data_IF_107848952563
#
_entry.id   IF_107848952563
#
_cell.length_a   1.000
_cell.length_b   1.000
_cell.length_c   1.000
_cell.angle_alpha   90.00
_cell.angle_beta   90.00
_cell.angle_gamma   90.00
#
_symmetry.space_group_name_H-M   'P 1'
#
loop_
_entity.id
_entity.type
_entity.pdbx_description
1 polymer ?
#
# COMPACT_ATOMS: atom_id res chain seq x y z
N UNK A 1 -14.17 2.84 9.07
CA UNK A 1 -14.52 3.73 7.95
C UNK A 1 -14.58 3.13 6.94
N UNK A 2 -15.77 3.18 6.01
CA UNK A 2 -15.66 2.32 5.23
C UNK A 2 -14.79 2.75 4.06
N UNK A 3 -14.90 1.64 3.00
CA UNK A 3 -13.53 1.80 2.05
C UNK A 3 -14.01 2.67 1.35
N UNK A 4 -15.11 3.04 0.68
CA UNK A 4 -15.20 4.19 -0.42
C UNK A 4 -15.57 5.79 0.12
N UNK A 5 -15.35 5.46 1.42
CA UNK A 5 -15.08 7.03 2.29
C UNK A 5 -13.44 7.32 2.38
N UNK A 6 -12.70 6.26 2.70
CA UNK A 6 -11.23 6.84 2.52
C UNK A 6 -10.67 6.93 0.90
N UNK A 7 -11.29 5.86 -0.37
CA UNK A 7 -11.28 6.12 -1.26
C UNK A 7 -11.46 7.86 -1.97
N UNK A 8 -12.88 8.57 -1.66
CA UNK A 8 -13.21 9.57 -1.29
C UNK A 8 -12.20 11.05 -1.00
N UNK A 9 -11.76 9.97 -0.07
CA UNK A 9 -10.72 11.67 0.61
C UNK A 9 -9.49 11.51 -0.03
N UNK A 10 -9.17 10.18 -0.75
CA UNK A 10 -7.39 10.44 -1.25
C UNK A 10 -8.01 11.17 -2.70
N UNK A 11 -9.20 10.71 -3.17
CA UNK A 11 -9.79 11.96 -4.49
C UNK A 11 -9.76 13.41 -4.07
N UNK A 12 -10.60 13.39 -2.90
CA UNK A 12 -10.43 15.55 -2.24
C UNK A 12 -9.03 15.52 -1.82
N UNK A 13 -7.69 14.70 -1.94
CA UNK A 13 -6.36 15.18 -1.66
C UNK A 13 -6.52 15.47 -0.24
N UNK A 14 -7.17 14.72 0.68
CA UNK A 14 -7.39 14.47 2.41
C UNK A 14 -6.17 13.49 2.48
N UNK A 15 -4.98 14.08 3.49
CA UNK A 15 -4.40 13.45 4.07
C UNK A 15 -4.89 12.02 5.36
N UNK A 16 -5.44 12.25 5.72
CA UNK A 16 -6.32 11.09 6.63
C UNK A 16 -6.38 10.31 6.20
N UNK A 17 -7.13 9.91 4.72
CA UNK A 17 -6.50 8.92 4.08
C UNK A 17 -5.79 8.44 4.34
N UNK A 18 -5.05 8.82 4.34
CA UNK A 18 -3.37 7.59 4.72
C UNK A 18 -3.86 7.39 5.73
N UNK A 19 -3.62 8.35 7.23
CA UNK A 19 -4.32 7.12 8.33
C UNK A 19 -4.94 6.47 8.12
N UNK A 20 -5.90 6.63 7.96
CA UNK A 20 -7.88 5.72 7.56
C UNK A 20 -6.94 4.28 6.60
N UNK A 21 -5.86 4.55 6.30
CA UNK A 21 -5.25 2.97 5.03
C UNK A 21 -4.56 2.24 6.50
N UNK A 22 -3.81 3.42 6.67
CA UNK A 22 -2.68 2.37 7.94
C UNK A 22 -3.55 1.74 8.85
N UNK A 23 -4.58 2.36 9.24
CA UNK A 23 -5.77 2.08 10.53
C UNK A 23 -6.17 0.39 10.06
N UNK A 24 -7.21 0.69 8.69
CA UNK A 24 -7.63 -0.77 8.46
C UNK A 24 -7.08 -1.50 7.89
N UNK A 25 -5.75 -1.44 7.24
CA UNK A 25 -5.03 -2.31 6.26
C UNK A 25 -3.60 -2.46 6.22
N UNK A 26 -3.44 -1.93 6.99
CA UNK A 26 -1.56 -1.62 7.92
C UNK A 26 -1.50 -3.09 8.01
N UNK A 27 -1.50 -3.82 8.88
CA UNK A 27 -1.54 -5.33 9.41
C UNK A 27 -1.54 -6.52 8.13
N UNK A 28 -2.44 -5.99 7.47
CA UNK A 28 -2.38 -6.75 6.12
C UNK A 28 -1.46 -6.27 5.43
N UNK A 29 -1.02 -4.84 5.10
CA UNK A 29 0.04 -4.83 4.15
C UNK A 29 0.94 -5.22 4.30
N UNK A 30 1.49 -4.78 5.60
CA UNK A 30 2.89 -5.67 6.77
C UNK A 30 2.87 -7.13 5.86
N UNK A 31 2.13 -7.84 6.22
CA UNK A 31 2.18 -9.48 6.26
C UNK A 31 2.30 -9.60 4.45
N UNK A 32 1.60 -8.50 3.82
CA UNK A 32 1.69 -9.07 2.28
C UNK A 32 3.42 -9.18 1.81
N UNK A 33 3.56 -7.95 2.38
CA UNK A 33 5.19 -7.16 2.05
C UNK A 33 6.38 -8.46 2.76
N UNK A 34 5.84 -9.04 4.44
CA UNK A 34 6.53 -9.35 5.09
C UNK A 34 6.98 -10.71 4.44
N UNK A 35 5.65 -11.65 3.70
CA UNK A 35 5.79 -13.00 3.10
C UNK A 35 6.69 -12.88 1.80
N UNK A 36 6.97 -11.94 1.50
CA UNK A 36 7.61 -12.19 0.28
C UNK A 36 9.11 -11.78 0.78
N UNK A 37 9.25 -10.74 1.27
CA UNK A 37 11.03 -10.06 1.89
C UNK A 37 11.44 -11.21 3.27
N UNK A 38 10.32 -11.70 4.05
CA UNK A 38 11.13 -12.02 5.40
C UNK A 38 12.14 -11.09 5.95
N UNK A 39 11.97 -9.61 5.93
CA UNK A 39 12.79 -8.78 6.81
C UNK A 39 11.72 -7.42 6.94
N UNK A 40 11.81 -6.73 8.01
CA UNK A 40 10.72 -6.32 8.68
C UNK A 40 11.25 -4.66 8.41
N UNK A 41 12.30 -4.83 8.66
CA UNK A 41 12.83 -3.06 7.97
C UNK A 41 12.50 -2.89 6.24
N UNK A 42 12.31 -3.89 5.40
CA UNK A 42 12.32 -3.62 4.25
C UNK A 42 10.60 -3.60 4.05
N UNK A 43 10.09 -4.36 5.10
CA UNK A 43 8.57 -4.80 4.52
C UNK A 43 7.94 -3.14 5.08
N UNK A 44 8.35 -2.75 6.10
CA UNK A 44 8.25 -1.20 6.93
C UNK A 44 7.95 -0.80 5.99
N UNK A 45 9.45 0.16 4.75
CA UNK A 45 9.40 0.53 3.84
C UNK A 45 8.61 0.46 2.74
N UNK A 46 8.29 -0.93 2.11
CA UNK A 46 7.45 -1.14 1.14
C UNK A 46 5.89 -0.80 1.71
N UNK A 47 5.46 -1.07 2.21
CA UNK A 47 4.02 -0.65 3.19
C UNK A 47 4.06 0.93 3.22
N UNK A 48 5.33 1.56 3.74
CA UNK A 48 5.31 3.23 3.29
C UNK A 48 5.46 3.52 1.88
N UNK A 49 6.11 3.07 0.63
CA UNK A 49 5.70 3.27 -0.30
C UNK A 49 4.30 2.89 -1.07
N UNK A 50 3.88 1.70 -0.35
CA UNK A 50 2.69 1.15 -0.89
C UNK A 50 1.88 2.54 -0.48
N UNK A 51 1.60 3.20 0.50
CA UNK A 51 0.91 4.87 0.80
C UNK A 51 1.13 5.51 -0.14
N UNK A 52 2.58 5.70 -0.13
CA UNK A 52 2.66 7.15 -1.19
C UNK A 52 2.03 6.73 -2.88
N UNK A 53 2.42 5.47 -2.88
CA UNK A 53 2.34 5.15 -4.47
C UNK A 53 0.59 5.36 -4.26
N UNK A 54 -0.19 5.03 -3.14
CA UNK A 54 -1.82 4.97 -3.58
C UNK A 54 -2.42 6.33 -3.57
N UNK A 55 -1.34 7.40 -2.68
CA UNK A 55 -1.52 8.87 -2.65
C UNK A 55 -1.72 9.40 -4.21
N UNK A 56 -0.06 8.87 -4.87
CA UNK A 56 0.03 9.53 -6.14
C UNK A 56 -1.06 8.96 -7.13
N UNK A 57 -1.53 7.97 -7.15
CA UNK A 57 -2.29 6.95 -8.30
C UNK A 57 -3.79 7.58 -7.95
N UNK A 58 -4.14 7.80 -6.68
CA UNK A 58 -5.95 7.60 -7.08
C UNK A 58 -6.88 8.76 -7.40
N UNK A 59 -6.14 10.12 -7.32
CA UNK A 59 -6.72 11.09 -8.59
C UNK A 59 -6.88 10.74 -9.61
N UNK A 60 -6.51 10.03 -10.36
CA UNK A 60 -6.44 9.42 -12.15
C UNK A 60 -7.65 8.21 -11.72
N UNK A 61 -7.11 7.15 -10.75
CA UNK A 61 -7.72 5.87 -10.87
C UNK A 61 -8.56 5.78 -9.42
N UNK A 62 -9.96 5.33 -9.72
CA UNK A 62 -10.71 4.75 -8.65
C UNK A 62 -10.49 3.45 -8.24
N UNK A 63 -10.11 2.74 -7.35
CA UNK A 63 -10.08 1.17 -7.34
C UNK A 63 -11.84 1.33 -6.82
N UNK A 64 -11.96 -0.32 -7.17
CA UNK A 64 -13.91 -0.88 -6.81
C UNK A 64 -13.57 -1.33 -6.03
N UNK A 65 -12.34 -2.04 -5.53
CA UNK A 65 -11.96 -3.02 -4.02
C UNK A 65 -10.91 -2.34 -3.54
N UNK A 66 -10.73 -1.64 -2.57
CA UNK A 66 -9.59 -1.19 -2.15
C UNK A 66 -8.57 -1.99 -1.80
N UNK A 67 -8.63 -3.16 -0.84
CA UNK A 67 -8.07 -3.46 -0.61
C UNK A 67 -7.15 -4.67 -1.38
N UNK A 68 -7.90 -5.24 -2.62
CA UNK A 68 -7.30 -5.71 -3.71
C UNK A 68 -6.28 -4.81 -4.33
N UNK A 69 -6.38 -3.25 -4.48
CA UNK A 69 -5.95 -2.34 -5.08
C UNK A 69 -4.63 -2.10 -4.48
N UNK A 70 -4.45 -1.87 -3.04
CA UNK A 70 -3.35 -1.77 -2.12
C UNK A 70 -2.87 -3.08 -2.07
N UNK A 71 -3.44 -3.97 -2.00
CA UNK A 71 -2.27 -5.58 -1.93
C UNK A 71 -1.37 -6.00 -3.11
N UNK A 72 -2.26 -5.03 -4.32
CA UNK A 72 -1.32 -5.64 -5.58
C UNK A 72 -0.04 -4.12 -5.61
N UNK A 73 -0.45 -3.30 -5.14
CA UNK A 73 0.57 -1.97 -5.41
C UNK A 73 1.85 -2.63 -3.90
N UNK A 74 1.35 -2.82 -2.83
CA UNK A 74 2.33 -3.38 -1.89
C UNK A 74 3.18 -4.83 -2.14
N UNK A 75 2.22 -5.23 -2.86
CA UNK A 75 3.08 -7.02 -3.53
C UNK A 75 4.39 -6.97 -4.39
N UNK A 76 3.47 -5.78 -5.74
CA UNK A 76 4.55 -5.32 -6.72
C UNK A 76 5.87 -4.74 -5.86
N UNK A 77 5.84 -4.22 -5.28
CA UNK A 77 7.02 -3.23 -5.05
C UNK A 77 7.86 -4.03 -3.83
N UNK A 78 7.28 -4.88 -3.41
CA UNK A 78 8.08 -6.28 -2.82
C UNK A 78 8.79 -6.69 -3.61
N UNK A 79 8.30 -6.98 -4.36
CA UNK A 79 8.62 -8.11 -5.46
C UNK A 79 9.95 -7.71 -6.24
N UNK A 80 9.61 -6.08 -6.96
CA UNK A 80 10.70 -5.33 -7.14
C UNK A 80 12.16 -5.34 -5.95
N UNK A 81 11.67 -5.63 -4.73
CA UNK A 81 12.65 -4.53 -3.65
C UNK A 81 13.54 -6.07 -3.89
N UNK A 82 12.41 -7.21 -3.82
CA UNK A 82 13.36 -9.42 -3.57
C UNK A 82 13.74 -9.16 -4.83
N UNK A 83 13.70 -8.98 -6.17
CA UNK A 83 14.63 -8.82 -7.30
C UNK A 83 16.20 -8.05 -7.28
N UNK A 84 15.61 -7.15 -6.30
CA UNK A 84 16.60 -6.15 -6.31
C UNK A 84 17.84 -6.63 -5.57
N UNK A 85 17.53 -7.01 -4.53
CA UNK A 85 18.09 -7.98 -3.61
C UNK A 85 19.05 -8.93 -3.53
N UNK A 86 18.23 -10.18 -4.68
CA UNK A 86 18.62 -11.58 -5.38
C UNK A 86 19.66 -11.52 -6.34
N UNK A 87 19.57 -10.14 -7.12
CA UNK A 87 20.17 -10.04 -8.02
C UNK A 87 21.58 -10.07 -7.80
N UNK A 88 22.75 -10.95 -8.48
CA UNK A 88 23.84 -10.93 -8.37
C UNK A 88 24.75 -9.55 -8.90
#
# INVERSE_FOLDING_TARGET
MKDAEIVDMYWERNEVAIQQTQQKYGAYLSKVAYNILSDFEDSKECVNDTYLKAWNSMPTHRPSVLSTYLGKIARQISIDVFRKKNSA
#
